data_IF_516561530168
#
_entry.id   IF_516561530168
#
_cell.length_a   1.000
_cell.length_b   1.000
_cell.length_c   1.000
_cell.angle_alpha   90.00
_cell.angle_beta   90.00
_cell.angle_gamma   90.00
#
_symmetry.space_group_name_H-M   'P 1'
#
loop_
_entity.id
_entity.type
_entity.pdbx_description
1 polymer ?
#
# COMPACT_ATOMS: atom_id res chain seq x y z
N UNK A 1 -29.23 0.78 7.52
CA UNK A 1 -29.94 0.67 6.10
C UNK A 1 -29.35 -0.01 5.02
N UNK A 2 -30.39 0.07 3.88
CA UNK A 2 -30.11 -0.53 2.77
C UNK A 2 -28.66 0.07 1.78
N UNK A 3 -28.48 1.30 1.98
CA UNK A 3 -27.70 2.02 1.04
C UNK A 3 -26.10 1.80 1.55
N UNK A 4 -26.02 1.80 3.31
CA UNK A 4 -24.62 1.05 3.61
C UNK A 4 -24.69 -0.62 3.17
N UNK A 5 -25.56 -1.38 2.94
CA UNK A 5 -25.66 -2.86 2.63
C UNK A 5 -25.48 -2.61 1.00
N UNK A 6 -25.92 -2.00 0.04
CA UNK A 6 -25.52 -1.56 -1.02
C UNK A 6 -23.84 -1.14 -1.43
N UNK A 7 -23.56 -0.49 -0.63
CA UNK A 7 -22.20 0.16 -0.59
C UNK A 7 -20.94 -0.49 -0.49
N UNK A 8 -21.31 -2.01 0.31
CA UNK A 8 -20.61 -2.80 0.99
C UNK A 8 -20.74 -4.02 -0.13
N UNK A 9 -21.90 -3.97 -1.10
CA UNK A 9 -21.62 -5.09 -2.20
C UNK A 9 -21.01 -4.90 -3.54
N UNK A 10 -20.17 -3.19 -3.09
CA UNK A 10 -20.05 -3.11 -4.49
C UNK A 10 -18.51 -3.24 -4.57
N UNK A 11 -17.54 -3.35 -3.10
CA UNK A 11 -16.62 -3.56 -3.17
C UNK A 11 -16.30 -4.20 -1.66
N UNK A 12 -15.09 -4.49 -1.77
CA UNK A 12 -14.46 -5.74 -0.72
C UNK A 12 -14.17 -4.51 0.55
N UNK A 13 -14.50 -5.16 1.82
CA UNK A 13 -14.02 -4.58 3.05
C UNK A 13 -12.46 -4.17 3.41
N UNK A 14 -12.06 -3.83 4.15
CA UNK A 14 -10.44 -3.76 4.72
C UNK A 14 -9.68 -5.06 5.02
N UNK A 15 -11.05 -5.81 5.61
CA UNK A 15 -10.28 -7.12 6.05
C UNK A 15 -9.70 -7.92 4.96
N UNK A 16 -10.13 -7.80 4.00
CA UNK A 16 -9.55 -8.31 2.66
C UNK A 16 -8.18 -8.00 1.93
N UNK A 17 -7.43 -6.49 2.72
CA UNK A 17 -6.41 -6.54 2.53
C UNK A 17 -5.65 -7.90 3.22
N UNK A 18 -4.35 -8.52 2.78
CA UNK A 18 -3.62 -9.46 3.66
C UNK A 18 -2.16 -9.49 3.31
N UNK A 19 -1.75 -9.08 4.64
CA UNK A 19 -0.33 -8.58 5.01
C UNK A 19 0.57 -9.91 5.40
N UNK A 20 -0.24 -10.81 5.25
CA UNK A 20 0.38 -11.89 5.57
C UNK A 20 0.87 -12.76 4.02
N UNK A 21 0.56 -12.32 3.02
CA UNK A 21 1.26 -12.97 1.94
C UNK A 21 2.69 -12.38 1.81
N UNK A 22 3.05 -10.66 2.64
CA UNK A 22 4.39 -10.88 2.58
C UNK A 22 5.35 -11.40 3.32
N UNK A 23 6.52 -11.34 2.64
CA UNK A 23 7.73 -12.29 2.68
C UNK A 23 9.05 -11.66 2.49
N UNK A 24 10.46 -11.85 3.70
CA UNK A 24 11.20 -11.36 3.34
C UNK A 24 12.71 -12.11 2.88
N UNK A 25 13.92 -11.62 2.12
CA UNK A 25 14.98 -12.07 2.54
C UNK A 25 15.47 -11.59 2.98
N UNK A 26 16.76 -12.23 3.91
CA UNK A 26 17.85 -12.25 4.16
C UNK A 26 18.77 -11.17 4.00
N UNK A 27 19.33 -9.91 4.31
CA UNK A 27 20.37 -9.38 3.25
C UNK A 27 21.29 -8.28 4.79
N UNK A 28 22.49 -8.40 4.50
CA UNK A 28 23.25 -7.70 5.32
C UNK A 28 23.61 -6.49 5.11
N UNK A 29 23.42 -5.62 3.90
CA UNK A 29 23.70 -4.28 3.55
C UNK A 29 22.71 -2.72 3.95
N UNK A 30 22.55 -2.43 5.31
CA UNK A 30 21.88 -2.32 5.95
C UNK A 30 21.71 -0.53 5.38
N UNK A 31 23.05 0.03 4.80
CA UNK A 31 23.26 1.19 4.51
C UNK A 31 22.92 1.50 3.12
N UNK A 32 22.62 0.14 2.33
CA UNK A 32 21.94 0.22 0.91
C UNK A 32 20.89 0.89 0.69
N UNK A 33 20.68 1.85 0.13
CA UNK A 33 19.16 2.87 -0.67
C UNK A 33 18.06 1.78 -1.31
N UNK A 34 17.38 1.66 -1.16
CA UNK A 34 16.51 0.64 -1.62
C UNK A 34 14.95 1.30 -2.37
N UNK A 35 14.77 1.13 -3.67
CA UNK A 35 13.76 2.14 -3.67
C UNK A 35 12.62 0.98 -4.81
N UNK A 36 11.23 0.56 -4.84
CA UNK A 36 10.26 -0.08 -5.36
C UNK A 36 9.56 0.48 -5.70
N UNK A 37 8.78 0.49 -7.18
CA UNK A 37 8.04 1.26 -7.81
C UNK A 37 6.71 0.22 -8.07
N UNK A 38 5.85 1.04 -7.70
CA UNK A 38 4.95 0.02 -8.66
C UNK A 38 3.90 0.84 -9.00
N UNK A 39 3.11 0.47 -10.34
CA UNK A 39 2.54 1.25 -11.22
C UNK A 39 1.01 0.81 -11.31
N UNK A 40 0.78 -0.36 -10.38
CA UNK A 40 -0.03 -1.55 -10.64
C UNK A 40 -1.06 -1.02 -9.47
N UNK A 41 -1.45 -0.48 -9.13
CA UNK A 41 -1.98 -0.59 -7.44
C UNK A 41 -3.11 -0.28 -7.76
N UNK A 42 -4.11 -0.82 -6.88
CA UNK A 42 -5.97 0.07 -7.08
C UNK A 42 -6.47 -0.39 -5.90
N UNK A 43 -7.38 0.12 -5.78
CA UNK A 43 -8.22 0.18 -4.50
C UNK A 43 -9.77 0.92 -5.35
N UNK A 44 -10.15 1.19 -3.99
CA UNK A 44 -11.93 1.58 -4.76
C UNK A 44 -11.82 2.89 -3.32
N UNK A 45 -12.53 3.73 -4.79
CA UNK A 45 -13.19 4.84 -3.18
C UNK A 45 -14.62 4.40 -2.68
N UNK A 46 -14.06 4.52 -0.78
CA UNK A 46 -15.51 3.72 -0.62
C UNK A 46 -16.77 4.85 -0.89
N UNK A 47 -16.99 6.00 -0.70
CA UNK A 47 -17.79 7.13 -1.21
C UNK A 47 -18.09 6.42 -2.57
N UNK A 48 -17.38 6.87 -3.50
CA UNK A 48 -17.90 6.61 -4.95
C UNK A 48 -18.19 5.14 -5.93
N UNK A 49 -17.48 4.10 -4.65
CA UNK A 49 -17.58 3.02 -5.83
C UNK A 49 -16.39 2.86 -6.83
N UNK A 50 -15.90 4.15 -7.10
CA UNK A 50 -15.21 4.24 -8.30
C UNK A 50 -13.17 3.89 -7.81
N UNK A 51 -12.63 3.11 -9.07
CA UNK A 51 -11.34 2.42 -8.54
C UNK A 51 -11.00 3.48 -8.13
N UNK A 52 -9.88 3.63 -7.72
CA UNK A 52 -8.45 5.01 -7.17
C UNK A 52 -7.36 4.20 -7.53
N UNK A 53 -6.44 4.23 -9.04
CA UNK A 53 -5.64 4.25 -9.26
C UNK A 53 -4.05 4.69 -8.94
N UNK A 54 -2.91 3.92 -8.67
CA UNK A 54 -2.01 5.05 -8.05
C UNK A 54 -0.85 3.96 -8.68
N UNK A 55 0.61 5.35 -8.47
CA UNK A 55 1.34 4.83 -8.09
C UNK A 55 2.19 4.78 -6.89
N UNK A 56 2.84 3.27 -6.06
CA UNK A 56 3.21 3.40 -5.22
C UNK A 56 4.65 3.29 -5.17
N UNK A 57 5.20 3.94 -4.45
CA UNK A 57 7.08 4.16 -4.05
C UNK A 57 7.51 3.71 -2.87
N UNK A 58 8.08 2.85 -2.76
CA UNK A 58 8.42 2.42 -1.54
C UNK A 58 10.14 1.99 -1.36
N UNK A 59 10.35 3.24 -0.57
CA UNK A 59 11.80 3.93 -0.37
C UNK A 59 12.22 2.96 1.38
N UNK A 60 13.44 2.22 1.18
CA UNK A 60 13.75 2.41 2.58
C UNK A 60 15.48 1.80 2.38
N UNK A 61 16.00 1.46 3.94
CA UNK A 61 17.29 1.28 4.03
C UNK A 61 16.79 -0.07 5.15
N UNK A 62 17.57 -1.15 5.13
CA UNK A 62 17.48 -2.67 5.33
C UNK A 62 18.17 -2.80 6.32
N UNK A 63 17.43 -1.77 7.28
CA UNK A 63 18.35 -1.93 9.31
C UNK A 63 17.69 -3.17 9.85
N UNK A 64 17.12 -3.56 9.33
CA UNK A 64 16.70 -4.89 10.44
C UNK A 64 16.70 -5.96 9.59
N UNK A 65 18.08 -5.91 8.61
CA UNK A 65 19.11 -7.23 8.06
C UNK A 65 17.70 -8.05 7.22
N UNK A 66 17.07 -7.40 6.76
CA UNK A 66 15.92 -8.00 5.24
C UNK A 66 15.45 -7.20 4.26
N UNK A 67 15.60 -7.69 3.35
CA UNK A 67 14.63 -6.81 2.55
C UNK A 67 13.27 -7.60 2.00
N UNK A 68 12.49 -6.70 1.32
CA UNK A 68 10.75 -7.47 0.87
C UNK A 68 11.22 -8.27 -0.07
N UNK A 69 10.74 -9.14 -0.49
CA UNK A 69 10.45 -10.37 -1.40
C UNK A 69 9.24 -9.44 -2.49
N UNK A 70 9.94 -9.64 -3.61
CA UNK A 70 8.99 -8.69 -4.58
C UNK A 70 7.71 -9.48 -5.23
N UNK A 71 7.54 -10.88 -5.48
CA UNK A 71 6.83 -11.34 -5.60
C UNK A 71 5.43 -11.72 -4.74
N UNK A 72 6.22 -11.53 -3.32
CA UNK A 72 4.90 -11.76 -2.26
C UNK A 72 4.59 -10.52 -2.24
N UNK A 73 5.19 -8.97 -2.64
CA UNK A 73 4.60 -7.86 -2.14
C UNK A 73 3.86 -7.59 -3.37
N UNK A 74 3.97 -8.48 -4.49
CA UNK A 74 2.52 -8.29 -5.57
C UNK A 74 1.55 -8.72 -5.20
N UNK A 75 1.80 -10.08 -4.84
CA UNK A 75 0.02 -10.47 -3.72
C UNK A 75 -0.73 -9.49 -3.16
N UNK A 76 0.36 -8.99 -1.86
CA UNK A 76 -0.17 -8.18 -0.83
C UNK A 76 -0.88 -7.26 -1.25
N UNK A 77 -0.04 -6.42 -2.78
CA UNK A 77 -0.88 -5.37 -3.00
C UNK A 77 -2.62 -6.06 -4.50
N UNK A 78 -2.19 -6.77 -4.68
CA UNK A 78 -3.42 -7.34 -5.15
C UNK A 78 -4.84 -7.41 -3.87
N UNK A 79 -4.01 -8.20 -3.20
CA UNK A 79 -5.36 -7.44 -1.84
C UNK A 79 -5.78 -6.79 -1.57
N UNK A 80 -5.73 -5.22 -1.72
CA UNK A 80 -5.76 -4.24 -2.46
C UNK A 80 -7.42 -3.71 -3.31
N UNK A 81 -7.49 -4.75 -4.52
CA UNK A 81 -7.85 -4.87 -5.36
C UNK A 81 -9.38 -4.83 -5.20
N UNK A 82 -10.54 -4.01 -5.78
CA UNK A 82 -11.95 -4.03 -5.20
C UNK A 82 -11.95 -3.75 -3.77
N UNK A 83 -11.05 -3.75 -2.92
CA UNK A 83 -11.47 -2.87 -1.31
C UNK A 83 -11.54 -1.35 -1.08
N UNK A 84 -12.71 -1.27 -0.67
CA UNK A 84 -13.30 0.27 -0.01
C UNK A 84 -11.81 0.54 1.05
N UNK A 85 -11.69 1.65 0.71
CA UNK A 85 -10.56 2.41 1.53
C UNK A 85 -10.21 3.85 0.64
N UNK A 86 -9.88 4.52 1.67
CA UNK A 86 -9.42 5.91 1.05
C UNK A 86 -8.16 6.23 0.75
N UNK A 87 -7.47 7.35 0.04
CA UNK A 87 -6.15 7.27 -0.34
C UNK A 87 -5.46 7.39 0.63
N UNK A 88 -5.49 8.06 1.72
CA UNK A 88 -5.04 8.33 2.85
C UNK A 88 -4.59 7.37 3.70
N UNK A 89 -5.58 6.59 3.88
CA UNK A 89 -6.12 5.37 4.47
C UNK A 89 -5.04 4.15 4.44
N UNK A 90 -5.45 4.27 2.82
CA UNK A 90 -4.80 2.68 1.89
C UNK A 90 -3.12 2.85 2.21
N UNK A 91 -2.58 4.64 2.17
CA UNK A 91 -1.14 4.80 2.29
C UNK A 91 -0.55 4.44 3.38
N UNK A 92 -1.06 4.85 4.62
CA UNK A 92 -0.47 4.35 6.25
C UNK A 92 -0.65 3.05 6.12
N UNK A 93 -1.88 2.20 5.49
CA UNK A 93 -2.17 0.82 5.81
C UNK A 93 -0.87 -0.16 5.20
N UNK A 94 -0.31 0.40 4.52
CA UNK A 94 1.22 0.25 3.68
C UNK A 94 1.94 0.17 3.73
N UNK A 95 2.29 1.86 5.08
CA UNK A 95 3.38 1.79 5.66
C UNK A 95 3.49 0.81 6.96
N UNK A 96 2.19 0.66 7.51
CA UNK A 96 2.14 0.09 8.84
C UNK A 96 2.56 -1.27 8.85
N UNK A 97 2.47 -2.25 7.56
CA UNK A 97 2.54 -3.29 7.06
C UNK A 97 4.26 -3.56 6.86
N UNK A 98 4.45 -2.85 5.75
CA UNK A 98 5.94 -2.86 5.53
C UNK A 98 6.80 -2.49 6.63
N UNK A 99 6.46 -1.74 7.72
CA UNK A 99 7.40 -1.33 8.73
C UNK A 99 7.21 -2.62 9.93
N UNK A 100 6.15 -3.21 10.03
CA UNK A 100 6.22 -4.32 10.90
C UNK A 100 7.03 -4.83 10.12
N UNK A 101 6.71 -5.12 8.93
CA UNK A 101 7.69 -6.67 8.69
C UNK A 101 9.28 -6.64 8.02
N UNK A 102 9.92 -5.31 7.86
CA UNK A 102 10.82 -4.95 7.93
C UNK A 102 11.97 -4.36 8.99
N UNK A 103 10.95 -3.59 10.01
CA UNK A 103 11.84 -3.40 11.12
C UNK A 103 12.92 -3.02 11.05
N UNK A 104 12.56 -1.74 10.21
CA UNK A 104 13.28 -0.63 9.87
C UNK A 104 13.02 0.98 10.41
N UNK A 105 13.10 1.98 10.67
CA UNK A 105 12.56 3.09 11.11
C UNK A 105 12.95 3.76 10.00
N UNK A 106 14.19 3.50 8.70
CA UNK A 106 13.92 4.66 7.30
C UNK A 106 13.12 3.87 6.22
N UNK A 107 12.21 4.35 6.38
CA UNK A 107 11.03 3.61 5.26
C UNK A 107 9.98 4.61 5.11
N UNK A 108 10.47 4.90 3.71
CA UNK A 108 9.00 6.24 3.49
C UNK A 108 8.14 5.31 2.44
N UNK A 109 7.00 5.81 2.21
CA UNK A 109 5.83 5.23 1.27
C UNK A 109 4.98 6.46 0.71
N UNK A 110 4.84 6.51 -0.61
CA UNK A 110 4.70 7.35 -1.35
C UNK A 110 3.47 6.65 -2.21
N UNK A 111 2.26 7.41 -2.36
CA UNK A 111 1.43 6.70 -3.45
C UNK A 111 0.81 8.34 -4.11
N UNK A 112 0.98 7.96 -5.41
CA UNK A 112 0.89 9.34 -6.33
C UNK A 112 -0.32 8.59 -7.42
N UNK A 113 -1.79 8.88 -6.80
CA UNK A 113 -2.98 8.96 -7.95
C UNK A 113 -3.31 9.61 -8.97
N UNK A 114 -3.92 8.81 -9.86
CA UNK A 114 -4.23 9.46 -11.16
C UNK A 114 -5.35 10.45 -10.85
N UNK A 115 -5.48 11.61 -11.25
CA UNK A 115 -6.47 12.71 -11.12
C UNK A 115 -7.73 12.15 -11.10
N UNK A 116 -8.36 12.53 -9.96
CA UNK A 116 -10.03 12.13 -9.89
C UNK A 116 -10.52 13.68 -9.33
N UNK A 117 -12.02 13.79 -10.40
CA UNK A 117 -12.55 14.96 -10.26
C UNK A 117 -11.84 16.05 -10.21
N UNK A 118 -10.78 16.49 -10.82
CA UNK A 118 -10.02 17.34 -11.40
C UNK A 118 -8.90 17.46 -10.08
N UNK A 119 -8.85 16.73 -8.91
CA UNK A 119 -7.54 16.63 -8.10
C UNK A 119 -6.89 15.74 -8.19
N UNK A 120 -5.68 16.08 -7.75
CA UNK A 120 -4.14 15.12 -8.11
C UNK A 120 -3.98 15.02 -6.45
N UNK A 121 -3.63 13.69 -5.79
CA UNK A 121 -3.21 14.07 -4.57
C UNK A 121 -2.04 12.80 -4.61
N UNK A 122 -1.07 13.36 -3.57
CA UNK A 122 0.19 12.32 -3.28
C UNK A 122 -0.43 12.60 -1.94
N UNK A 123 0.15 11.13 -1.21
CA UNK A 123 0.21 10.95 0.19
C UNK A 123 1.62 10.37 0.14
N UNK A 124 2.22 10.56 1.95
CA UNK A 124 3.55 10.51 1.98
C UNK A 124 3.24 9.98 3.67
N UNK A 125 3.80 8.60 3.89
CA UNK A 125 3.80 8.12 5.22
C UNK A 125 5.50 7.62 5.58
N UNK A 126 6.06 7.82 6.82
CA UNK A 126 7.31 7.60 6.97
C UNK A 126 8.22 8.56 6.31
N UNK A 127 9.37 8.68 6.85
CA UNK A 127 10.93 9.16 6.05
C UNK A 127 12.23 8.43 6.38
N UNK A 128 12.89 8.80 5.37
CA UNK A 128 13.96 8.42 5.36
C UNK A 128 15.29 9.38 6.47
#
# INVERSE_FOLDING_TARGET
PSTSSAASDVYKRQDHIDSSFLETFNFDSKNQYIETTTREFSAVCPFSGLPDLADVIIEYFPEGGKCVELKSLKYYFVSFRNVGIYQEAATKRIYNDLKALLETSRLKITTIYNTRGGFDTTCIEGEL
#
